data_IF_074799246285
#
_entry.id   IF_074799246285
#
_cell.length_a   1.000
_cell.length_b   1.000
_cell.length_c   1.000
_cell.angle_alpha   90.00
_cell.angle_beta   90.00
_cell.angle_gamma   90.00
#
_symmetry.space_group_name_H-M   'P 1'
#
loop_
_entity.id
_entity.type
_entity.pdbx_description
1 polymer ?
#
# COMPACT_ATOMS: atom_id res chain seq x y z
N UNK A 1 19.87 -44.44 -6.58
CA UNK A 1 18.91 -43.75 -7.55
C UNK A 1 18.00 -42.97 -6.39
N UNK A 2 18.00 -42.29 -5.76
CA UNK A 2 16.92 -41.44 -5.16
C UNK A 2 15.51 -41.13 -6.03
N UNK A 3 15.10 -42.41 -6.02
CA UNK A 3 13.43 -41.58 -6.09
C UNK A 3 13.11 -40.81 -5.20
N UNK A 4 13.19 -39.53 -5.99
CA UNK A 4 13.09 -38.31 -4.91
C UNK A 4 11.15 -38.01 -5.35
N UNK A 5 10.25 -38.87 -4.56
CA UNK A 5 8.92 -38.45 -4.40
C UNK A 5 8.30 -37.35 -4.33
N UNK A 6 9.29 -36.10 -4.92
CA UNK A 6 8.65 -35.15 -4.71
C UNK A 6 7.68 -34.30 -6.38
N UNK A 7 6.49 -34.27 -6.05
CA UNK A 7 5.74 -33.47 -7.41
C UNK A 7 5.81 -32.21 -7.56
N UNK A 8 7.05 -32.31 -8.23
CA UNK A 8 7.28 -30.82 -8.80
C UNK A 8 6.16 -29.77 -9.36
N UNK A 9 5.06 -30.14 -10.14
CA UNK A 9 4.21 -29.50 -10.26
C UNK A 9 3.26 -29.55 -8.77
N UNK A 10 3.28 -30.49 -7.95
CA UNK A 10 2.82 -29.67 -6.86
C UNK A 10 3.10 -28.75 -5.85
N UNK A 11 4.94 -28.85 -5.99
CA UNK A 11 5.34 -27.77 -5.14
C UNK A 11 5.76 -26.31 -6.06
N UNK A 12 5.28 -26.04 -7.22
CA UNK A 12 5.45 -25.24 -8.55
C UNK A 12 3.76 -24.87 -7.80
N UNK A 13 2.76 -25.87 -7.79
CA UNK A 13 1.30 -24.79 -7.52
C UNK A 13 1.82 -24.36 -6.38
N UNK A 14 2.00 -24.94 -4.96
CA UNK A 14 2.17 -24.49 -3.68
C UNK A 14 2.79 -22.86 -3.54
N UNK A 15 4.21 -22.85 -4.40
CA UNK A 15 5.02 -22.17 -4.82
C UNK A 15 4.28 -20.02 -5.38
N UNK A 16 3.24 -21.18 -6.34
CA UNK A 16 2.34 -19.95 -7.11
C UNK A 16 1.28 -19.58 -5.71
N UNK A 17 0.87 -20.30 -5.46
CA UNK A 17 -0.20 -20.09 -4.10
C UNK A 17 0.28 -19.08 -3.21
N UNK A 18 1.76 -19.93 -3.25
CA UNK A 18 1.86 -18.66 -1.57
C UNK A 18 2.47 -17.62 -2.36
N UNK A 19 2.14 -17.05 -3.95
CA UNK A 19 2.26 -16.33 -4.45
C UNK A 19 1.16 -15.30 -4.70
N UNK A 20 0.14 -15.87 -4.82
CA UNK A 20 -1.54 -15.56 -4.43
C UNK A 20 -1.89 -15.05 -3.42
N UNK A 21 -1.58 -15.54 -2.29
CA UNK A 21 -2.43 -15.37 -1.09
C UNK A 21 -1.49 -14.18 -0.41
N UNK A 22 -0.27 -13.73 -0.88
CA UNK A 22 0.19 -12.22 -0.44
C UNK A 22 -0.08 -11.57 -1.73
N UNK A 23 -0.03 -11.63 -2.72
CA UNK A 23 -0.74 -10.51 -3.26
C UNK A 23 -2.37 -10.31 -3.32
N UNK A 24 -2.90 -11.38 -3.02
CA UNK A 24 -4.69 -11.11 -2.06
C UNK A 24 -4.46 -10.23 -0.95
N UNK A 25 -3.51 -11.08 -0.25
CA UNK A 25 -3.18 -10.02 1.53
C UNK A 25 -3.18 -8.82 1.01
N UNK A 26 -2.50 -8.36 -0.27
CA UNK A 26 -2.03 -6.96 -0.36
C UNK A 26 -3.43 -5.98 -0.81
N UNK A 27 -3.66 -6.66 -2.01
CA UNK A 27 -5.01 -6.35 -2.23
C UNK A 27 -6.33 -6.16 -1.14
N UNK A 28 -6.48 -6.95 -0.08
CA UNK A 28 -7.26 -6.67 0.86
C UNK A 28 -7.34 -5.09 1.31
N UNK A 29 -5.46 -5.76 1.75
CA UNK A 29 -5.01 -3.96 2.73
C UNK A 29 -5.07 -2.66 2.01
N UNK A 30 -5.26 -2.58 0.44
CA UNK A 30 -5.39 -1.70 -0.48
C UNK A 30 -6.58 -1.87 -0.61
N UNK A 31 -7.60 -2.56 -0.66
CA UNK A 31 -8.49 -2.18 -0.68
C UNK A 31 -9.90 -1.38 0.90
N UNK A 32 -9.22 -2.17 2.18
CA UNK A 32 -9.26 -1.69 3.50
C UNK A 32 -9.36 -0.46 3.86
N UNK A 33 -8.02 0.29 3.32
CA UNK A 33 -7.05 1.38 3.30
C UNK A 33 -7.92 2.88 2.43
N UNK A 34 -8.15 2.14 1.42
CA UNK A 34 -8.42 2.93 0.28
C UNK A 34 -7.03 3.34 -0.95
N UNK A 35 -6.24 2.74 -0.37
CA UNK A 35 -4.87 3.51 -0.73
C UNK A 35 -4.41 2.91 -1.51
N UNK A 36 -3.88 3.42 -2.92
CA UNK A 36 -3.07 2.66 -3.78
C UNK A 36 -1.61 2.43 -3.06
N UNK A 37 -0.73 3.33 -2.23
CA UNK A 37 0.66 3.00 -1.48
C UNK A 37 0.38 2.75 0.06
N UNK A 38 0.55 2.10 0.47
CA UNK A 38 0.17 1.68 1.85
C UNK A 38 1.56 1.35 2.87
N UNK A 39 2.75 0.75 2.40
CA UNK A 39 3.67 0.92 2.71
C UNK A 39 4.93 1.65 2.06
N UNK A 40 5.97 1.77 2.53
CA UNK A 40 7.01 2.24 2.53
C UNK A 40 8.42 1.52 1.78
N UNK A 41 7.89 0.52 2.05
CA UNK A 41 8.58 -0.52 1.48
C UNK A 41 8.17 -1.23 -0.13
N UNK A 42 7.17 -0.75 -0.46
CA UNK A 42 6.72 -0.96 -1.72
C UNK A 42 6.25 0.24 -2.49
N UNK A 43 6.64 1.43 -2.01
CA UNK A 43 6.69 2.46 -2.80
C UNK A 43 6.97 3.58 -2.08
N UNK A 44 8.67 3.57 -1.30
CA UNK A 44 9.29 4.50 -0.23
C UNK A 44 8.71 6.11 -1.11
N UNK A 45 9.33 6.56 -1.93
CA UNK A 45 9.26 7.71 -3.10
C UNK A 45 7.41 8.07 -3.23
N UNK A 46 6.99 7.50 -3.75
CA UNK A 46 5.27 7.85 -3.59
C UNK A 46 4.48 8.14 -1.99
N UNK A 47 5.40 7.19 -0.92
CA UNK A 47 4.81 7.46 0.37
C UNK A 47 5.18 9.31 0.64
N UNK A 48 6.51 8.99 0.33
CA UNK A 48 7.28 10.27 1.16
C UNK A 48 6.42 11.36 0.52
N UNK A 49 6.20 11.58 -1.26
CA UNK A 49 5.47 12.73 -1.69
C UNK A 49 4.53 12.84 -1.39
N UNK A 50 3.53 11.80 -0.88
CA UNK A 50 2.46 11.48 -0.52
C UNK A 50 2.44 12.02 0.91
N UNK A 51 3.17 11.70 1.90
CA UNK A 51 3.15 12.17 3.35
C UNK A 51 3.29 14.19 3.26
N UNK A 52 4.62 14.33 2.17
CA UNK A 52 4.92 16.02 2.09
C UNK A 52 3.48 16.75 1.97
N UNK A 53 2.87 16.03 0.51
CA UNK A 53 1.57 16.37 -0.32
C UNK A 53 0.90 17.23 0.70
N UNK A 54 0.25 16.12 1.34
CA UNK A 54 -1.19 16.02 2.28
C UNK A 54 -1.24 17.57 3.27
N UNK A 55 -0.27 17.34 4.20
CA UNK A 55 0.30 19.07 5.23
C UNK A 55 -0.38 20.01 4.39
N UNK A 56 0.20 19.90 3.07
CA UNK A 56 0.27 21.51 2.58
C UNK A 56 -0.95 21.59 1.84
N UNK A 57 -1.95 20.34 1.48
CA UNK A 57 -3.22 20.76 0.75
C UNK A 57 -3.89 21.10 2.14
N UNK A 58 -3.57 20.25 3.42
CA UNK A 58 -4.59 20.72 4.51
C UNK A 58 -4.31 21.97 4.82
N UNK A 59 -2.79 22.79 4.54
CA UNK A 59 -2.62 24.14 5.31
C UNK A 59 -3.32 25.00 4.25
N UNK A 60 -3.56 24.80 2.94
CA UNK A 60 -3.50 25.75 1.97
C UNK A 60 -5.24 25.84 2.36
N UNK A 61 -5.96 24.92 2.37
CA UNK A 61 -7.50 24.76 3.07
C UNK A 61 -8.17 25.43 3.80
N UNK A 62 -6.87 25.26 4.99
CA UNK A 62 -7.05 25.96 6.14
C UNK A 62 -7.11 27.22 5.94
N UNK A 63 -5.93 28.17 5.38
CA UNK A 63 -5.86 28.89 5.13
C UNK A 63 -7.09 29.62 4.39
N UNK A 64 -7.49 29.49 3.31
CA UNK A 64 -8.54 29.50 2.83
C UNK A 64 -9.76 29.71 3.55
N UNK A 65 -10.14 29.21 4.29
CA UNK A 65 -11.22 28.96 5.89
C UNK A 65 -11.27 29.94 6.56
N UNK A 66 -9.71 30.34 6.89
CA UNK A 66 -9.68 31.61 7.85
C UNK A 66 -9.81 32.95 7.65
N UNK A 67 -10.60 33.51 6.66
CA UNK A 67 -10.30 35.26 6.45
C UNK A 67 -11.58 35.25 7.08
N UNK A 68 -12.52 34.88 7.87
CA UNK A 68 -13.02 35.57 8.61
C UNK A 68 -13.14 35.80 10.26
N UNK A 69 -11.89 35.23 10.56
CA UNK A 69 -11.56 34.69 12.17
C UNK A 69 -10.77 35.46 13.17
N UNK A 70 -9.75 35.93 12.11
CA UNK A 70 -8.87 37.06 12.50
C UNK A 70 -8.65 38.59 12.59
N UNK A 71 -9.99 39.06 12.53
CA UNK A 71 -10.10 40.26 12.77
C UNK A 71 -11.38 40.60 13.67
N UNK A 72 -10.86 39.81 14.67
CA UNK A 72 -11.79 40.57 16.20
C UNK A 72 -10.66 41.03 16.85
#
# INVERSE_FOLDING_TARGET
>A
MAVVNTNISASLAQASLARNERALSKAMEQLSTGRKINTAADDAAGLAISTECLPKLWGWSNRCKTPRMQSA
#
